data_IF_794538601119
#
_entry.id   IF_794538601119
#
_cell.length_a   1.000
_cell.length_b   1.000
_cell.length_c   1.000
_cell.angle_alpha   90.00
_cell.angle_beta   90.00
_cell.angle_gamma   90.00
#
_symmetry.space_group_name_H-M   'P 1'
#
loop_
_entity.id
_entity.type
_entity.pdbx_description
1 polymer ?
#
# COMPACT_ATOMS: atom_id res chain seq x y z
N UNK A 1 50.86 -30.47 -93.40
CA UNK A 1 52.06 -31.61 -92.83
C UNK A 1 52.18 -30.69 -91.89
N UNK A 2 51.79 -30.44 -90.60
CA UNK A 2 51.10 -29.49 -89.86
C UNK A 2 51.34 -30.50 -88.13
N UNK A 3 52.50 -30.16 -87.68
CA UNK A 3 52.96 -30.88 -86.19
C UNK A 3 51.90 -30.04 -85.17
N UNK A 4 51.21 -31.26 -84.53
CA UNK A 4 50.35 -30.70 -83.36
C UNK A 4 51.33 -30.64 -82.30
N UNK A 5 51.78 -29.62 -81.49
CA UNK A 5 52.76 -29.39 -80.49
C UNK A 5 51.64 -29.61 -79.42
N UNK A 6 51.02 -30.44 -78.62
CA UNK A 6 50.77 -30.47 -77.82
C UNK A 6 51.57 -30.18 -76.19
N UNK A 7 50.99 -29.17 -75.67
CA UNK A 7 52.13 -28.59 -74.51
C UNK A 7 51.27 -29.46 -73.35
N UNK A 8 52.05 -30.75 -72.95
CA UNK A 8 51.74 -31.85 -71.63
C UNK A 8 52.14 -30.54 -70.25
N UNK A 9 51.29 -30.20 -69.89
CA UNK A 9 51.60 -29.41 -68.56
C UNK A 9 51.45 -30.34 -67.67
N UNK A 10 52.85 -30.05 -67.01
CA UNK A 10 53.23 -31.27 -66.01
C UNK A 10 52.64 -31.10 -64.71
N UNK A 11 51.44 -32.34 -64.92
CA UNK A 11 50.41 -32.32 -63.95
C UNK A 11 51.64 -32.91 -62.27
N UNK A 12 52.55 -33.30 -62.11
CA UNK A 12 53.38 -34.05 -61.58
C UNK A 12 53.69 -33.30 -60.14
N UNK A 13 53.51 -31.53 -60.23
CA UNK A 13 53.94 -30.88 -59.21
C UNK A 13 52.55 -30.62 -58.02
N UNK A 14 51.76 -30.42 -59.25
CA UNK A 14 50.29 -30.29 -58.63
C UNK A 14 50.01 -30.70 -57.57
N UNK A 15 49.96 -32.41 -57.56
CA UNK A 15 50.05 -33.44 -56.12
C UNK A 15 50.90 -33.19 -54.97
N UNK A 16 51.88 -32.70 -54.83
CA UNK A 16 53.03 -32.71 -54.02
C UNK A 16 52.71 -30.94 -52.98
N UNK A 17 52.01 -30.04 -54.55
CA UNK A 17 52.21 -28.60 -52.96
C UNK A 17 50.63 -28.66 -52.88
N UNK A 18 49.32 -29.64 -53.24
CA UNK A 18 48.36 -29.50 -53.08
C UNK A 18 48.47 -30.26 -51.45
N UNK A 19 49.30 -31.29 -51.65
CA UNK A 19 49.75 -32.16 -50.31
C UNK A 19 50.31 -31.89 -48.98
N UNK A 20 51.34 -30.67 -49.62
CA UNK A 20 51.58 -29.29 -48.36
C UNK A 20 50.58 -28.09 -48.03
N UNK A 21 49.83 -27.97 -49.22
CA UNK A 21 49.40 -26.72 -48.87
C UNK A 21 47.69 -27.06 -48.05
N UNK A 22 47.25 -28.26 -48.32
CA UNK A 22 46.36 -28.56 -47.55
C UNK A 22 46.42 -28.75 -46.12
N UNK A 23 47.17 -29.33 -45.61
CA UNK A 23 47.37 -29.47 -44.26
C UNK A 23 47.10 -27.49 -43.19
N UNK A 24 48.24 -26.68 -44.40
CA UNK A 24 48.01 -25.19 -43.84
C UNK A 24 46.71 -24.77 -43.91
N UNK A 25 45.68 -24.69 -44.73
CA UNK A 25 44.86 -23.99 -44.98
C UNK A 25 44.05 -24.83 -44.19
N UNK A 26 43.91 -26.07 -43.84
CA UNK A 26 42.97 -26.75 -42.69
C UNK A 26 43.28 -25.84 -41.50
N UNK A 27 44.34 -25.70 -40.56
CA UNK A 27 44.95 -25.08 -40.11
C UNK A 27 44.74 -23.60 -40.10
N UNK A 28 45.03 -23.48 -40.70
CA UNK A 28 44.43 -21.61 -40.95
C UNK A 28 42.48 -21.38 -41.02
N UNK A 29 41.87 -22.35 -41.33
CA UNK A 29 40.51 -22.80 -41.17
C UNK A 29 39.89 -22.90 -39.63
N UNK A 30 40.85 -23.59 -38.94
CA UNK A 30 40.70 -24.28 -37.60
C UNK A 30 40.99 -22.81 -36.70
N UNK A 31 42.06 -22.25 -36.88
CA UNK A 31 43.06 -20.97 -36.35
C UNK A 31 41.23 -19.71 -36.59
N UNK A 32 40.77 -19.31 -37.70
CA UNK A 32 39.93 -19.14 -37.50
C UNK A 32 38.71 -19.24 -36.84
N UNK A 33 38.34 -20.75 -37.08
CA UNK A 33 37.31 -21.18 -36.32
C UNK A 33 36.99 -20.74 -35.05
N UNK A 34 38.15 -20.85 -34.13
CA UNK A 34 38.76 -20.39 -32.88
C UNK A 34 38.59 -19.32 -32.88
N UNK A 35 39.54 -18.22 -33.30
CA UNK A 35 39.08 -16.80 -33.31
C UNK A 35 37.65 -16.30 -33.23
N UNK A 36 37.07 -16.78 -34.13
CA UNK A 36 35.48 -16.39 -33.91
C UNK A 36 34.79 -17.02 -32.72
N UNK A 37 35.16 -18.01 -32.16
CA UNK A 37 34.64 -18.99 -30.84
C UNK A 37 35.41 -17.77 -29.67
N UNK A 38 36.30 -17.49 -29.51
CA UNK A 38 36.90 -16.69 -28.58
C UNK A 38 36.29 -15.27 -28.38
N UNK A 39 35.13 -14.58 -28.68
CA UNK A 39 34.64 -13.73 -28.66
C UNK A 39 33.12 -13.89 -28.09
N UNK A 40 33.31 -12.91 -26.77
CA UNK A 40 31.84 -13.03 -26.79
C UNK A 40 31.51 -11.72 -26.23
N UNK A 41 30.05 -10.89 -26.54
CA UNK A 41 29.48 -9.96 -26.23
C UNK A 41 28.64 -9.98 -24.57
N UNK A 42 28.38 -9.19 -23.90
CA UNK A 42 27.86 -9.19 -22.63
C UNK A 42 26.96 -7.65 -22.71
N UNK A 43 25.90 -8.00 -22.75
CA UNK A 43 24.64 -7.44 -23.17
C UNK A 43 25.18 -6.31 -21.80
N UNK A 44 24.19 -5.25 -22.39
CA UNK A 44 24.27 -4.03 -21.52
C UNK A 44 22.58 -4.09 -20.19
N UNK A 45 23.31 -4.09 -18.74
CA UNK A 45 22.57 -4.50 -17.93
C UNK A 45 22.55 -6.49 -17.40
N UNK A 46 23.64 -7.06 -17.95
CA UNK A 46 23.80 -8.35 -17.60
C UNK A 46 25.40 -8.46 -17.42
N UNK A 47 25.78 -9.11 -16.64
CA UNK A 47 26.93 -9.43 -16.00
C UNK A 47 27.61 -10.86 -16.83
N UNK A 48 28.68 -11.05 -17.32
CA UNK A 48 29.08 -12.41 -17.72
C UNK A 48 29.94 -13.16 -16.42
N UNK A 49 29.13 -14.48 -15.89
CA UNK A 49 30.19 -15.33 -14.88
C UNK A 49 30.71 -16.31 -15.72
N UNK A 50 32.56 -16.36 -15.80
CA UNK A 50 33.06 -17.38 -16.63
C UNK A 50 33.07 -18.50 -15.66
N UNK A 51 33.25 -19.53 -16.41
CA UNK A 51 33.27 -20.47 -16.26
C UNK A 51 34.13 -21.47 -16.75
N UNK A 52 34.59 -22.33 -16.19
CA UNK A 52 36.36 -22.97 -16.93
C UNK A 52 36.02 -24.67 -16.51
N UNK A 53 36.02 -24.72 -17.38
CA UNK A 53 35.76 -26.56 -17.17
C UNK A 53 34.93 -26.98 -16.35
N UNK A 54 33.75 -25.87 -16.29
CA UNK A 54 32.41 -26.13 -15.13
C UNK A 54 32.43 -25.43 -13.48
N UNK A 55 33.84 -25.04 -13.27
CA UNK A 55 34.43 -24.33 -12.33
C UNK A 55 34.12 -22.95 -12.31
N UNK A 56 32.90 -21.90 -11.55
CA UNK A 56 33.08 -20.88 -11.52
C UNK A 56 34.24 -20.12 -11.10
N UNK A 57 35.01 -19.02 -12.15
CA UNK A 57 35.81 -18.09 -11.88
C UNK A 57 35.73 -16.77 -10.99
N UNK A 58 36.33 -16.47 -10.05
CA UNK A 58 36.11 -15.16 -9.32
C UNK A 58 35.87 -13.92 -10.31
N UNK A 59 35.86 -13.90 -11.65
CA UNK A 59 36.23 -12.69 -12.47
C UNK A 59 34.88 -12.90 -13.29
N UNK A 60 33.95 -11.87 -13.26
CA UNK A 60 32.70 -11.01 -13.41
C UNK A 60 33.14 -10.46 -14.55
N UNK A 61 32.60 -10.61 -15.55
CA UNK A 61 32.95 -9.92 -17.01
C UNK A 61 31.58 -8.47 -17.12
N UNK A 62 32.00 -7.55 -17.26
CA UNK A 62 30.85 -6.32 -17.37
C UNK A 62 30.46 -6.25 -18.42
N UNK A 63 29.64 -5.49 -18.75
CA UNK A 63 29.06 -4.99 -20.52
C UNK A 63 30.29 -5.07 -21.23
N UNK A 64 29.90 -5.15 -22.26
CA UNK A 64 30.83 -5.18 -23.68
C UNK A 64 31.70 -6.22 -23.86
N UNK A 65 32.49 -6.17 -25.13
CA UNK A 65 32.67 -7.12 -25.61
C UNK A 65 34.04 -7.98 -25.20
N UNK A 66 33.99 -9.19 -24.59
CA UNK A 66 35.42 -9.80 -24.05
C UNK A 66 35.86 -11.30 -24.57
N UNK A 67 37.09 -11.17 -24.64
CA UNK A 67 37.43 -12.43 -25.38
C UNK A 67 37.50 -14.15 -24.10
N UNK A 68 37.17 -14.80 -24.58
CA UNK A 68 37.07 -16.17 -23.96
C UNK A 68 37.99 -17.33 -24.36
N UNK A 69 38.32 -18.05 -24.03
CA UNK A 69 39.26 -19.59 -24.55
C UNK A 69 38.09 -20.26 -24.99
N UNK A 70 38.04 -20.72 -26.24
CA UNK A 70 37.48 -21.66 -26.77
C UNK A 70 37.29 -23.06 -25.93
N UNK A 71 36.17 -23.80 -25.61
CA UNK A 71 36.34 -25.16 -25.31
C UNK A 71 36.26 -25.28 -23.73
N UNK A 72 37.19 -24.26 -23.20
CA UNK A 72 37.57 -24.49 -21.70
C UNK A 72 36.65 -23.56 -21.08
N UNK A 73 36.57 -22.12 -21.60
CA UNK A 73 35.31 -21.30 -20.88
C UNK A 73 34.07 -21.06 -21.42
N UNK A 74 33.36 -21.27 -20.77
CA UNK A 74 32.02 -20.64 -20.69
C UNK A 74 31.28 -19.44 -20.02
N UNK A 75 30.88 -18.41 -20.89
CA UNK A 75 30.07 -17.17 -20.25
C UNK A 75 28.84 -17.41 -20.22
N UNK A 76 28.31 -17.05 -18.93
CA UNK A 76 26.59 -17.41 -18.70
C UNK A 76 26.08 -15.85 -18.10
N UNK A 77 25.93 -15.36 -19.27
CA UNK A 77 24.71 -13.67 -18.77
C UNK A 77 24.24 -14.04 -17.81
N UNK A 78 24.21 -12.81 -16.65
CA UNK A 78 23.25 -12.99 -16.08
C UNK A 78 22.68 -11.31 -15.77
N UNK A 79 21.44 -11.42 -15.96
CA UNK A 79 20.34 -9.88 -15.87
C UNK A 79 20.65 -9.59 -13.93
N UNK A 80 20.98 -8.12 -13.93
CA UNK A 80 21.77 -7.51 -12.99
C UNK A 80 20.56 -5.92 -13.03
N UNK A 81 19.67 -6.34 -13.60
CA UNK A 81 18.96 -5.13 -13.52
C UNK A 81 17.94 -5.30 -12.85
N UNK A 82 17.20 -4.55 -11.86
CA UNK A 82 15.76 -4.74 -11.21
C UNK A 82 15.17 -5.35 -11.47
N UNK A 83 14.90 -6.34 -10.63
CA UNK A 83 13.96 -7.60 -11.14
C UNK A 83 12.64 -7.12 -10.04
N UNK A 84 11.57 -7.48 -10.40
CA UNK A 84 9.98 -8.20 -9.66
C UNK A 84 9.74 -9.20 -9.09
N UNK A 85 9.88 -9.72 -8.26
CA UNK A 85 8.80 -10.78 -7.32
C UNK A 85 8.04 -10.65 -6.49
N UNK A 86 6.73 -11.57 -7.08
CA UNK A 86 5.60 -11.34 -6.37
C UNK A 86 4.69 -12.63 -5.86
N UNK A 87 5.04 -12.50 -4.85
CA UNK A 87 4.45 -13.66 -3.70
C UNK A 87 2.81 -13.59 -2.75
N UNK A 88 1.99 -14.68 -2.52
CA UNK A 88 1.06 -14.88 -1.94
C UNK A 88 0.97 -15.36 -0.73
N UNK A 89 1.23 -14.49 0.43
CA UNK A 89 1.71 -15.39 1.91
C UNK A 89 0.40 -15.36 2.87
N UNK A 90 0.43 -16.52 3.56
CA UNK A 90 -0.45 -16.69 4.26
C UNK A 90 0.32 -16.51 6.04
N UNK A 91 -0.10 -15.91 6.39
CA UNK A 91 0.80 -15.92 8.22
C UNK A 91 -0.36 -15.44 9.86
N UNK A 92 0.04 -15.61 10.57
CA UNK A 92 -0.93 -15.28 11.54
C UNK A 92 -0.27 -14.51 12.21
N UNK A 93 -1.03 -13.35 12.86
CA UNK A 93 -0.88 -12.20 13.63
C UNK A 93 -0.73 -12.71 14.98
N UNK A 94 -0.43 -11.96 15.86
CA UNK A 94 0.15 -11.90 17.55
C UNK A 94 -1.00 -12.60 18.39
N UNK A 95 -2.17 -12.04 17.89
CA UNK A 95 -3.47 -12.41 18.36
C UNK A 95 -4.28 -13.87 17.22
N UNK A 96 -3.10 -14.65 17.22
CA UNK A 96 -3.62 -16.13 15.78
C UNK A 96 -4.52 -15.72 14.97
N UNK A 97 -4.46 -14.47 14.25
CA UNK A 97 -5.68 -14.62 13.34
C UNK A 97 -4.60 -14.44 11.95
N UNK A 98 -5.77 -15.65 11.32
CA UNK A 98 -4.76 -15.81 9.85
C UNK A 98 -4.93 -14.38 8.91
N UNK A 99 -3.97 -14.11 8.17
CA UNK A 99 -3.69 -12.77 7.54
C UNK A 99 -3.20 -13.36 6.35
N UNK A 100 -3.72 -13.14 4.95
CA UNK A 100 -3.19 -13.34 3.73
C UNK A 100 -2.97 -12.02 3.04
N UNK A 101 -1.56 -12.13 2.83
CA UNK A 101 -1.30 -10.99 1.89
C UNK A 101 -0.47 -11.13 0.73
N UNK A 102 -0.26 -10.21 -0.48
CA UNK A 102 0.29 -10.26 -1.42
C UNK A 102 1.27 -9.36 -1.53
N UNK A 103 2.37 -9.85 -1.41
CA UNK A 103 3.45 -8.98 -1.80
C UNK A 103 4.55 -9.08 -2.88
N UNK A 104 4.74 -7.42 -3.19
CA UNK A 104 5.79 -7.44 -4.13
C UNK A 104 7.32 -7.23 -4.09
N UNK A 105 8.04 -7.43 -4.38
CA UNK A 105 9.37 -6.98 -4.16
C UNK A 105 10.11 -6.63 -5.38
N UNK A 106 10.66 -5.54 -5.43
CA UNK A 106 12.25 -5.15 -6.33
C UNK A 106 13.48 -5.53 -5.92
N UNK A 107 13.97 -5.73 -6.46
CA UNK A 107 15.41 -6.45 -6.07
C UNK A 107 16.28 -6.47 -7.46
N UNK A 108 17.59 -6.17 -6.71
CA UNK A 108 18.88 -6.52 -8.08
C UNK A 108 19.63 -8.06 -7.20
N UNK A 109 20.35 -8.00 -8.57
CA UNK A 109 21.98 -8.76 -7.79
C UNK A 109 22.83 -7.85 -7.71
N UNK A 110 23.98 -7.90 -6.68
CA UNK A 110 24.68 -7.04 -6.63
C UNK A 110 25.89 -7.74 -8.03
N UNK A 111 26.19 -6.69 -8.43
CA UNK A 111 26.88 -7.16 -9.91
C UNK A 111 28.12 -7.61 -9.62
N UNK A 112 29.19 -7.12 -8.81
CA UNK A 112 30.23 -7.76 -8.79
C UNK A 112 30.71 -8.92 -8.01
N UNK A 113 29.04 -9.41 -7.16
CA UNK A 113 29.03 -11.12 -6.62
C UNK A 113 28.14 -12.00 -7.50
N UNK A 114 27.51 -11.65 -8.34
CA UNK A 114 26.67 -12.36 -9.57
C UNK A 114 27.07 -14.13 -9.10
N UNK A 115 29.06 -13.75 -9.45
CA UNK A 115 29.54 -14.98 -9.52
C UNK A 115 29.17 -16.09 -8.49
N UNK A 116 29.79 -15.45 -6.58
CA UNK A 116 29.23 -16.31 -5.66
C UNK A 116 28.01 -16.97 -5.51
N UNK A 117 26.98 -15.65 -6.22
CA UNK A 117 25.49 -16.13 -6.02
C UNK A 117 25.04 -17.41 -6.98
N UNK A 118 25.54 -17.47 -8.18
CA UNK A 118 25.65 -18.18 -9.15
C UNK A 118 26.13 -19.93 -8.42
N UNK A 119 27.28 -19.73 -7.87
CA UNK A 119 28.29 -20.82 -7.30
C UNK A 119 27.32 -21.67 -6.63
N UNK A 120 26.56 -21.06 -5.54
CA UNK A 120 25.63 -20.94 -4.23
C UNK A 120 24.32 -21.68 -4.54
N UNK A 121 23.48 -20.70 -5.25
CA UNK A 121 22.41 -20.99 -5.28
C UNK A 121 21.86 -21.24 -6.79
N UNK A 122 22.47 -20.89 -8.34
CA UNK A 122 22.61 -20.83 -9.43
C UNK A 122 21.30 -19.71 -10.30
N UNK A 123 21.10 -20.11 -10.96
CA UNK A 123 20.14 -19.12 -12.20
C UNK A 123 18.56 -19.11 -11.49
N UNK A 124 18.04 -19.90 -10.54
CA UNK A 124 16.62 -19.99 -9.95
C UNK A 124 16.54 -19.51 -8.59
N UNK A 125 17.25 -18.49 -8.06
CA UNK A 125 17.74 -17.45 -6.93
C UNK A 125 16.24 -17.01 -6.63
N UNK A 126 15.52 -16.74 -7.69
CA UNK A 126 14.27 -16.21 -7.09
C UNK A 126 12.93 -17.08 -6.44
N UNK A 127 12.95 -18.36 -6.86
CA UNK A 127 12.39 -19.94 -6.15
C UNK A 127 12.76 -20.26 -5.33
N UNK A 128 14.20 -20.74 -5.06
CA UNK A 128 15.28 -20.75 -3.75
C UNK A 128 15.23 -19.98 -2.98
N UNK A 129 15.52 -18.53 -3.24
CA UNK A 129 15.96 -17.74 -1.98
C UNK A 129 14.60 -16.45 -1.62
N UNK A 130 14.16 -15.49 -2.80
CA UNK A 130 13.81 -14.67 -2.65
C UNK A 130 12.17 -14.58 -2.02
N UNK A 131 11.43 -16.20 -3.02
CA UNK A 131 10.43 -16.31 -2.45
C UNK A 131 9.96 -16.72 -0.49
N UNK A 132 10.62 -18.03 -0.80
CA UNK A 132 11.38 -18.26 1.07
C UNK A 132 11.01 -17.31 1.54
N UNK A 133 12.75 -15.91 1.29
CA UNK A 133 12.72 -14.71 1.81
C UNK A 133 11.03 -14.15 2.33
N UNK A 134 10.75 -13.98 1.45
CA UNK A 134 9.57 -13.12 1.42
C UNK A 134 8.62 -13.72 2.74
N UNK A 135 8.41 -14.91 2.35
CA UNK A 135 7.25 -16.16 3.45
C UNK A 135 7.83 -15.66 5.10
N UNK A 136 9.09 -15.92 4.85
CA UNK A 136 9.75 -15.98 6.24
C UNK A 136 9.65 -14.67 6.77
N UNK A 137 9.67 -13.18 6.26
CA UNK A 137 10.15 -12.29 6.89
C UNK A 137 8.65 -11.45 7.04
N UNK A 138 7.46 -12.19 5.93
CA UNK A 138 6.52 -11.43 6.19
C UNK A 138 5.72 -12.39 7.67
N UNK A 139 6.11 -13.85 7.99
CA UNK A 139 5.92 -14.61 9.42
C UNK A 139 6.01 -13.83 10.59
N UNK A 140 7.62 -13.74 10.02
CA UNK A 140 8.68 -13.10 11.51
C UNK A 140 7.95 -11.75 12.26
N UNK A 141 7.38 -11.00 10.92
CA UNK A 141 6.79 -9.59 11.25
C UNK A 141 5.60 -9.47 11.56
N UNK A 142 4.37 -10.66 11.03
CA UNK A 142 3.21 -10.27 11.37
C UNK A 142 2.88 -10.60 12.46
N UNK A 143 3.59 -11.94 13.42
CA UNK A 143 3.47 -12.36 14.56
C UNK A 143 3.74 -11.40 15.49
N UNK A 144 4.04 -10.48 15.35
CA UNK A 144 5.03 -9.05 16.66
C UNK A 144 3.60 -8.37 16.04
N UNK A 145 2.32 -8.38 15.22
CA UNK A 145 1.42 -7.13 15.35
C UNK A 145 0.57 -8.12 15.68
N UNK A 146 -0.58 -7.44 16.07
CA UNK A 146 -2.19 -7.47 15.98
C UNK A 146 -2.89 -7.59 14.93
N UNK A 147 -4.26 -8.27 13.90
CA UNK A 147 -4.85 -7.94 13.23
C UNK A 147 -4.89 -6.54 12.73
N UNK A 148 -5.60 -5.36 13.83
CA UNK A 148 -5.79 -4.30 14.17
C UNK A 148 -4.63 -3.64 13.88
N UNK A 149 -3.58 -3.71 14.54
CA UNK A 149 -2.33 -3.32 14.41
C UNK A 149 -1.68 -3.16 12.95
N UNK A 150 -1.67 -4.62 12.36
CA UNK A 150 -1.29 -4.32 10.74
C UNK A 150 -2.01 -3.32 9.84
N UNK A 151 -3.31 -3.09 10.28
CA UNK A 151 -4.10 -2.19 9.28
C UNK A 151 -3.39 -0.99 9.50
N UNK A 152 -3.52 -0.75 10.79
CA UNK A 152 -3.93 0.70 11.31
C UNK A 152 -2.01 1.01 11.52
N UNK A 153 -1.34 0.47 11.87
CA UNK A 153 0.40 0.97 11.65
C UNK A 153 0.96 0.31 10.32
N UNK A 154 0.39 0.22 9.21
CA UNK A 154 1.20 -0.55 8.03
C UNK A 154 2.03 -0.24 7.59
N UNK A 155 2.24 1.46 7.62
CA UNK A 155 4.01 1.94 7.13
C UNK A 155 5.05 1.23 8.14
N UNK A 156 4.81 1.15 9.42
CA UNK A 156 5.79 0.46 10.35
C UNK A 156 6.05 -1.10 10.01
N UNK A 157 4.95 -1.69 9.93
CA UNK A 157 4.88 -3.19 9.38
C UNK A 157 5.33 -3.07 8.01
N UNK A 158 5.38 -2.37 7.17
CA UNK A 158 5.93 -2.24 6.01
C UNK A 158 7.30 -2.30 5.90
N UNK A 159 7.93 -0.84 6.65
CA UNK A 159 8.83 -1.02 7.26
C UNK A 159 10.08 -2.07 7.53
N UNK A 160 9.79 -3.13 8.63
CA UNK A 160 9.94 -3.79 9.47
C UNK A 160 10.23 -5.00 8.46
N UNK A 161 8.91 -5.38 7.92
CA UNK A 161 9.06 -6.47 6.60
C UNK A 161 10.56 -6.03 5.92
N UNK A 162 10.88 -5.09 4.98
CA UNK A 162 11.71 -4.04 4.30
C UNK A 162 13.35 -4.52 5.25
N UNK A 163 12.90 -4.10 6.22
CA UNK A 163 14.42 -4.57 6.94
C UNK A 163 14.89 -5.91 7.08
N UNK A 164 13.87 -6.19 7.39
CA UNK A 164 14.08 -7.73 8.06
C UNK A 164 14.40 -8.87 6.51
N UNK A 165 13.78 -8.49 5.60
CA UNK A 165 13.79 -9.01 3.76
C UNK A 165 15.44 -8.26 3.41
N UNK A 166 15.42 -7.63 3.35
CA UNK A 166 16.96 -6.61 3.06
C UNK A 166 17.53 -7.28 3.55
N UNK A 167 18.10 -7.73 5.07
CA UNK A 167 19.06 -8.28 5.84
C UNK A 167 19.05 -10.07 5.64
N UNK A 168 18.11 -10.65 4.81
CA UNK A 168 18.04 -12.02 4.56
C UNK A 168 18.99 -11.83 3.03
N UNK A 169 18.19 -10.83 2.29
CA UNK A 169 18.99 -10.90 0.59
C UNK A 169 20.06 -10.95 0.46
N UNK A 170 20.65 -9.58 1.53
CA UNK A 170 22.21 -8.85 1.36
C UNK A 170 22.88 -10.42 1.70
N UNK A 171 22.91 -11.28 2.05
CA UNK A 171 23.60 -12.52 2.96
C UNK A 171 23.73 -13.18 1.71
N UNK A 172 23.01 -13.23 0.46
CA UNK A 172 22.84 -13.88 -0.62
C UNK A 172 23.24 -12.86 -1.91
N UNK A 173 23.88 -12.02 -1.71
CA UNK A 173 24.42 -11.28 -2.82
C UNK A 173 23.16 -10.16 -3.54
N UNK A 174 22.25 -10.12 -3.19
CA UNK A 174 21.12 -9.64 -2.99
C UNK A 174 20.75 -7.97 -2.82
N UNK A 175 20.38 -7.02 -3.10
CA UNK A 175 20.06 -5.78 -2.35
C UNK A 175 18.62 -5.34 -3.23
N UNK A 176 17.80 -5.01 -2.10
CA UNK A 176 16.01 -5.25 -1.98
C UNK A 176 15.94 -3.72 -2.10
N UNK A 177 15.46 -3.44 -3.30
CA UNK A 177 15.14 -1.79 -3.58
C UNK A 177 13.80 -1.12 -2.70
N UNK A 178 12.81 -2.15 -3.54
CA UNK A 178 11.32 -1.61 -3.17
C UNK A 178 10.63 -2.93 -2.50
N UNK A 179 9.64 -2.82 -1.93
CA UNK A 179 8.91 -3.32 -0.81
C UNK A 179 7.48 -2.89 -1.10
N UNK A 180 6.38 -3.96 -1.99
CA UNK A 180 4.72 -3.11 -2.26
C UNK A 180 4.09 -4.26 -1.25
N UNK A 181 3.42 -4.36 0.11
CA UNK A 181 2.47 -4.76 0.55
C UNK A 181 1.23 -4.34 -0.03
N UNK A 182 0.03 -5.07 -0.69
CA UNK A 182 -0.78 -5.09 -1.77
C UNK A 182 -1.97 -4.67 -0.40
N UNK A 183 -2.05 -5.70 0.10
CA UNK A 183 -3.64 -6.36 0.79
C UNK A 183 -3.26 -6.79 1.87
N UNK A 184 -3.75 -7.02 3.47
CA UNK A 184 -4.33 -7.62 4.21
C UNK A 184 -5.47 -7.86 4.49
N UNK A 185 -6.29 -9.77 4.40
CA UNK A 185 -7.06 -10.01 3.71
C UNK A 185 -7.38 -11.22 5.33
N UNK A 186 -8.08 -10.80 6.18
CA UNK A 186 -8.20 -11.37 7.18
C UNK A 186 -9.84 -12.72 6.92
N UNK A 187 -9.73 -13.55 7.86
CA UNK A 187 -10.84 -14.08 7.96
C UNK A 187 -12.48 -13.15 7.93
N UNK A 188 -13.21 -14.18 6.93
CA UNK A 188 -14.93 -13.61 7.39
C UNK A 188 -15.10 -13.68 8.49
N UNK A 189 -15.15 -14.47 9.31
CA UNK A 189 -15.60 -14.51 10.16
C UNK A 189 -14.95 -13.47 11.20
N UNK A 190 -13.35 -13.18 11.17
CA UNK A 190 -12.86 -12.28 11.86
C UNK A 190 -13.46 -10.76 11.74
N UNK A 191 -13.33 -10.40 10.91
CA UNK A 191 -13.86 -9.18 9.57
C UNK A 191 -15.77 -9.01 10.10
N UNK A 192 -16.89 -9.95 10.41
CA UNK A 192 -17.50 -9.93 10.83
C UNK A 192 -17.62 -9.66 12.74
N UNK A 193 -16.63 -10.14 13.10
CA UNK A 193 -16.46 -10.17 14.54
C UNK A 193 -16.35 -8.67 14.87
N UNK A 194 -15.46 -8.11 14.07
CA UNK A 194 -14.66 -6.62 14.15
C UNK A 194 -15.69 -5.10 13.69
N UNK A 195 -16.84 -6.04 12.72
CA UNK A 195 -17.56 -5.06 12.67
C UNK A 195 -18.38 -5.06 13.43
N UNK A 196 -19.24 -6.07 14.36
CA UNK A 196 -20.10 -6.09 15.64
C UNK A 196 -19.85 -5.82 16.64
N UNK A 197 -18.26 -5.75 16.52
CA UNK A 197 -18.00 -4.84 18.20
C UNK A 197 -17.58 -3.36 17.48
N UNK A 198 -17.23 -3.10 16.52
CA UNK A 198 -17.44 -1.45 15.68
C UNK A 198 -18.86 -1.06 16.42
N UNK A 199 -19.74 -1.58 15.81
CA UNK A 199 -21.55 -1.19 15.83
C UNK A 199 -21.66 -1.49 17.30
N UNK A 200 -20.87 -2.04 18.45
CA UNK A 200 -21.63 -2.48 19.75
C UNK A 200 -20.53 -0.79 20.49
N UNK A 201 -19.59 -0.48 20.16
CA UNK A 201 -19.00 0.58 20.56
C UNK A 201 -19.37 2.18 20.25
N UNK A 202 -19.65 1.84 18.92
CA UNK A 202 -20.03 3.31 18.31
C UNK A 202 -22.04 2.98 19.09
N UNK A 203 -22.42 1.97 19.43
CA UNK A 203 -23.91 2.31 19.83
C UNK A 203 -23.70 3.01 21.45
N UNK A 204 -22.85 2.47 22.34
CA UNK A 204 -22.77 2.45 23.31
C UNK A 204 -22.23 4.09 23.80
N UNK A 205 -21.16 4.91 22.79
CA UNK A 205 -20.90 6.03 22.92
C UNK A 205 -22.16 6.87 22.36
N UNK A 206 -23.11 6.37 21.38
CA UNK A 206 -24.36 7.29 21.09
C UNK A 206 -25.05 7.13 22.51
N UNK A 207 -25.53 6.18 23.30
CA UNK A 207 -26.10 5.95 24.26
C UNK A 207 -25.81 6.94 25.55
N UNK A 208 -23.81 7.04 25.34
CA UNK A 208 -23.26 8.25 26.45
C UNK A 208 -23.70 10.00 26.36
N UNK A 209 -23.53 9.86 24.72
CA UNK A 209 -23.34 11.26 24.31
C UNK A 209 -25.40 11.43 24.51
N UNK A 210 -26.25 10.68 24.76
CA UNK A 210 -27.93 10.24 24.63
C UNK A 210 -27.79 11.19 25.90
N UNK A 211 -27.63 10.39 26.82
CA UNK A 211 -27.43 10.61 28.35
C UNK A 211 -26.76 11.87 29.13
N UNK A 212 -25.99 12.47 27.78
CA UNK A 212 -25.52 13.78 28.45
C UNK A 212 -26.46 15.10 28.01
N UNK A 213 -26.48 14.51 26.73
CA UNK A 213 -28.13 15.74 25.82
C UNK A 213 -29.20 15.59 26.99
N UNK A 214 -29.52 14.53 27.76
CA UNK A 214 -30.83 14.43 28.37
C UNK A 214 -30.31 15.22 29.64
N UNK A 215 -29.23 14.86 30.35
CA UNK A 215 -28.28 15.78 31.79
C UNK A 215 -28.87 17.01 31.02
N UNK A 216 -28.18 17.92 30.34
CA UNK A 216 -27.82 19.42 30.00
C UNK A 216 -29.61 19.35 29.69
N UNK A 217 -30.11 19.14 29.23
CA UNK A 217 -31.63 19.38 28.46
C UNK A 217 -32.60 19.63 29.94
N UNK A 218 -32.61 18.61 30.72
CA UNK A 218 -32.97 18.59 32.08
C UNK A 218 -32.27 20.18 33.12
N UNK A 219 -31.47 20.21 32.81
CA UNK A 219 -30.42 21.61 33.59
C UNK A 219 -30.96 22.66 33.12
N UNK A 220 -31.12 22.86 32.03
CA UNK A 220 -31.74 23.77 31.10
C UNK A 220 -33.10 24.16 31.55
N UNK A 221 -33.41 23.26 31.64
CA UNK A 221 -35.47 23.23 31.40
C UNK A 221 -35.46 23.64 33.31
N UNK A 222 -34.35 23.02 34.41
CA UNK A 222 -34.45 23.36 35.95
C UNK A 222 -34.02 25.03 35.61
N UNK A 223 -33.72 25.65 34.88
CA UNK A 223 -32.39 26.92 35.03
C UNK A 223 -34.11 28.25 34.12
N UNK A 224 -34.40 27.48 33.53
CA UNK A 224 -34.90 28.29 33.06
C UNK A 224 -36.80 28.41 33.79
N UNK A 225 -37.24 27.33 34.70
CA UNK A 225 -38.07 27.55 35.49
C UNK A 225 -37.55 28.63 36.50
N UNK A 226 -36.60 28.26 37.08
CA UNK A 226 -36.03 29.27 38.16
C UNK A 226 -35.70 30.90 37.82
N UNK A 227 -35.40 30.49 36.48
CA UNK A 227 -35.21 32.42 35.72
C UNK A 227 -36.78 32.90 35.48
N UNK A 228 -37.72 32.16 35.03
CA UNK A 228 -39.53 32.32 35.18
C UNK A 228 -39.78 32.96 36.63
N UNK A 229 -39.45 31.93 37.61
CA UNK A 229 -40.06 31.97 38.58
C UNK A 229 -39.22 33.12 39.44
N UNK A 230 -38.16 33.78 39.13
CA UNK A 230 -37.64 34.68 39.93
C UNK A 230 -38.23 35.70 38.84
N UNK A 231 -37.99 35.96 37.43
CA UNK A 231 -38.83 36.90 36.95
C UNK A 231 -40.17 37.07 37.38
N UNK A 232 -41.46 36.28 37.60
CA UNK A 232 -42.24 36.44 38.62
C UNK A 232 -42.57 36.57 39.34
N UNK A 233 -41.62 36.28 40.51
CA UNK A 233 -41.33 37.41 41.72
C UNK A 233 -40.93 38.43 41.49
N UNK A 234 -40.06 39.19 40.82
CA UNK A 234 -39.71 40.48 40.62
C UNK A 234 -40.53 41.24 40.39
N UNK A 235 -41.64 40.51 39.30
CA UNK A 235 -42.76 41.89 38.78
C UNK A 235 -43.73 41.66 39.87
N UNK A 236 -44.13 40.65 40.56
CA UNK A 236 -44.87 40.88 41.67
C UNK A 236 -44.08 41.58 43.14
N UNK A 237 -43.15 42.09 42.90
CA UNK A 237 -42.98 42.97 43.88
C UNK A 237 -42.87 44.01 43.47
N UNK A 238 -43.06 44.44 41.84
CA UNK A 238 -43.06 45.71 41.42
C UNK A 238 -44.45 46.09 40.93
N UNK A 239 -45.42 45.59 41.14
CA UNK A 239 -46.68 45.70 40.79
C UNK A 239 -47.41 46.02 42.13
N UNK A 240 -47.21 47.27 41.98
CA UNK A 240 -48.43 47.96 42.95
C UNK A 240 -49.29 48.58 42.59
N UNK A 241 -50.18 48.99 43.27
CA UNK A 241 -51.91 48.90 43.41
C UNK A 241 -52.35 49.71 42.18
N UNK A 242 -51.48 50.89 41.49
CA UNK A 242 -51.53 51.95 40.73
C UNK A 242 -51.38 51.49 39.63
N UNK A 243 -50.03 50.71 39.53
CA UNK A 243 -49.95 49.75 38.22
C UNK A 243 -50.88 48.64 37.81
N UNK A 244 -51.59 48.10 38.43
CA UNK A 244 -52.78 47.09 38.48
C UNK A 244 -54.00 48.23 38.16
N UNK A 245 -54.19 49.38 38.23
CA UNK A 245 -55.30 49.84 38.20
C UNK A 245 -55.07 50.67 36.73
N UNK A 246 -53.64 50.79 36.63
CA UNK A 246 -53.12 51.46 34.85
C UNK A 246 -53.71 50.64 33.89
N UNK A 247 -53.41 48.74 34.04
CA UNK A 247 -52.99 48.02 33.28
C UNK A 247 -54.61 47.25 33.38
N UNK A 248 -55.51 47.69 34.27
CA UNK A 248 -57.13 47.62 34.19
C UNK A 248 -57.52 48.70 33.12
N UNK A 249 -57.16 49.74 32.91
CA UNK A 249 -57.54 50.98 32.16
C UNK A 249 -57.34 50.41 30.89
N UNK A 250 -55.67 50.30 30.69
CA UNK A 250 -55.28 49.75 29.35
C UNK A 250 -55.96 48.42 28.49
N UNK A 251 -56.63 47.45 29.58
CA UNK A 251 -57.11 46.70 29.47
C UNK A 251 -58.65 46.76 28.61
N UNK A 252 -59.12 47.73 29.15
CA UNK A 252 -60.48 48.12 29.43
C UNK A 252 -60.37 49.13 27.92
N UNK A 253 -59.46 50.34 27.47
CA UNK A 253 -59.50 50.60 25.98
C UNK A 253 -59.30 49.61 24.76
N UNK A 254 -58.00 49.02 25.29
CA UNK A 254 -58.16 47.88 24.24
C UNK A 254 -59.42 47.18 24.02
N UNK A 255 -60.10 46.85 24.83
CA UNK A 255 -61.70 46.25 24.72
C UNK A 255 -62.71 47.43 23.93
N UNK A 256 -62.63 48.82 24.18
CA UNK A 256 -63.35 49.68 23.65
C UNK A 256 -62.92 49.57 22.05
N UNK A 257 -61.24 49.74 21.87
CA UNK A 257 -60.90 50.45 20.65
C UNK A 257 -61.23 48.83 19.62
N UNK A 258 -61.38 47.59 20.41
CA UNK A 258 -61.78 46.66 19.71
C UNK A 258 -63.51 46.51 19.75
N UNK A 259 -64.17 47.05 19.85
CA UNK A 259 -65.74 46.87 20.18
C UNK A 259 -66.47 47.74 18.85
N UNK A 260 -67.03 46.49 18.35
CA UNK A 260 -67.92 47.33 17.17
C UNK A 260 -69.35 48.17 16.99
N UNK A 261 -69.50 48.53 18.19
CA UNK A 261 -70.80 48.84 18.99
C UNK A 261 -71.95 47.98 19.18
N UNK A 262 -72.04 46.98 18.93
CA UNK A 262 -73.03 45.97 19.37
C UNK A 262 -72.85 45.33 20.61
N UNK A 263 -73.95 45.18 21.50
CA UNK A 263 -74.33 44.59 22.36
C UNK A 263 -74.37 43.17 22.21
N UNK A 264 -73.77 42.57 22.82
CA UNK A 264 -73.46 40.99 23.27
C UNK A 264 -75.39 40.83 23.41
N UNK A 265 -75.53 39.46 22.51
CA UNK A 265 -77.01 39.28 22.74
C UNK A 265 -77.35 38.25 23.85
N UNK A 266 -76.28 38.19 24.69
CA UNK A 266 -76.10 36.58 25.80
C UNK A 266 -75.50 37.20 26.68
N UNK A 267 -76.18 38.07 28.11
CA UNK A 267 -74.94 38.26 29.08
C UNK A 267 -75.17 37.10 30.37
N UNK A 268 -74.35 35.94 30.09
CA UNK A 268 -74.56 35.21 30.89
C UNK A 268 -73.83 35.09 32.31
N UNK A 269 -74.69 35.87 33.35
CA UNK A 269 -73.81 36.21 34.59
C UNK A 269 -72.94 36.97 35.25
N UNK A 270 -72.01 37.39 34.24
CA UNK A 270 -70.67 37.74 34.31
C UNK A 270 -70.66 39.00 33.99
N UNK A 271 -70.14 40.00 35.22
CA UNK A 271 -70.28 41.62 34.89
C UNK A 271 -69.28 41.86 33.79
N UNK A 272 -70.00 42.30 32.77
CA UNK A 272 -69.04 43.45 31.60
C UNK A 272 -68.28 43.74 32.13
N UNK A 273 -67.56 43.79 30.86
CA UNK A 273 -66.24 44.36 31.39
C UNK A 273 -65.96 45.89 30.70
N UNK A 274 -67.30 46.39 30.79
CA UNK A 274 -67.51 48.03 30.77
C UNK A 274 -68.67 48.31 31.44
N UNK A 275 -68.51 48.94 32.88
CA UNK A 275 -69.57 49.45 33.50
C UNK A 275 -69.69 51.25 33.41
N UNK A 276 -70.67 50.51 32.37
CA UNK A 276 -71.40 51.76 31.93
C UNK A 276 -71.73 52.97 33.23
N UNK A 277 -72.05 52.56 34.16
CA UNK A 277 -72.49 53.30 34.88
C UNK A 277 -71.19 54.82 35.86
N UNK A 278 -70.66 54.49 35.06
CA UNK A 278 -68.99 55.36 35.75
C UNK A 278 -68.86 56.57 34.63
N UNK A 279 -69.54 56.58 33.35
CA UNK A 279 -69.72 57.74 32.91
C UNK A 279 -70.56 58.72 33.03
N UNK A 280 -70.23 59.89 33.70
CA UNK A 280 -70.81 60.52 33.86
C UNK A 280 -69.61 61.66 33.22
#
# INVERSE_FOLDING_TARGET
MEKDNVIKMNLKNGEKFTKVLLPFVLAGIILLLLAFNSIVIVQAGTRGIVLQLGAVQPLVLNEGLHFKIPFVQQVIPVDVRVGKAQSDQTAASRDLQIVTTTIAVNFHLVPDEVNTLYQNVGLAYEDRIVAPAIGEAVKAVTAQYTAEELISKRSEVSAKVKETLAAKLSTYHMALDEINITEFKFSTEYNNAIEQKQIAEQNALKAKLDLQRIAVEAQQKVERAKAEAESLRLQKQEVTQELIDLRRIEAQMRAIEKWDGKMPSVTGGATPFIDINQVK
#
